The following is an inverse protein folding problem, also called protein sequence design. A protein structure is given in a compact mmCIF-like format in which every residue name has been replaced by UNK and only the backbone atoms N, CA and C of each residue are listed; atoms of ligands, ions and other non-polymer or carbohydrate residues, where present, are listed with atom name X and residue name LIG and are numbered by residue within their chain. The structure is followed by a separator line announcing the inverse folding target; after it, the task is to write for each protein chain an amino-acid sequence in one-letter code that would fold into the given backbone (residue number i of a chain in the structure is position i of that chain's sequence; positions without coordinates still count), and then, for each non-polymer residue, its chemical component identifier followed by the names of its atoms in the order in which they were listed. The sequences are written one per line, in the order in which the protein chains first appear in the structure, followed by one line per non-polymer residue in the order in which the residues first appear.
data_IF_385775319873
#
_entry.id   IF_385775319873
#
_cell.length_a   1.000
_cell.length_b   1.000
_cell.length_c   1.000
_cell.angle_alpha   90.00
_cell.angle_beta   90.00
_cell.angle_gamma   90.00
#
_symmetry.space_group_name_H-M   'P 1'
#
loop_
_entity.id
_entity.type
_entity.pdbx_description
1 polymer ?
#
# COMPACT_ATOMS: atom_id res chain seq x y z
N UNK A 1 -2.67 28.05 7.35
CA UNK A 1 -2.25 27.55 9.04
C UNK A 1 -2.90 28.00 9.92
N UNK A 2 -3.85 27.68 10.70
CA UNK A 2 -4.36 28.38 12.00
C UNK A 2 -3.93 28.93 12.76
N UNK A 3 -4.35 30.47 12.66
CA UNK A 3 -3.78 32.13 13.16
C UNK A 3 -3.73 31.85 14.65
N UNK A 4 -4.93 31.40 15.25
CA UNK A 4 -6.00 31.66 16.43
C UNK A 4 -4.65 30.38 17.28
N UNK A 5 -3.66 29.79 16.79
CA UNK A 5 -3.23 28.40 17.46
C UNK A 5 -1.91 29.28 17.65
N UNK A 6 -1.82 29.79 18.76
CA UNK A 6 -0.19 30.59 19.54
C UNK A 6 0.86 29.12 19.67
N UNK A 7 1.06 27.91 19.15
CA UNK A 7 1.88 27.09 19.44
C UNK A 7 2.62 26.85 18.45
N UNK A 8 3.79 26.88 18.40
CA UNK A 8 4.89 26.27 17.52
C UNK A 8 4.77 24.69 17.21
N UNK A 9 4.48 24.52 15.91
CA UNK A 9 4.35 22.99 15.64
C UNK A 9 5.57 22.24 15.47
N UNK A 10 6.33 21.68 15.66
CA UNK A 10 7.50 20.61 15.12
C UNK A 10 7.27 19.40 14.92
N UNK A 11 7.39 19.26 13.78
CA UNK A 11 7.49 17.70 13.01
C UNK A 11 8.34 16.60 14.10
N UNK A 12 7.73 15.99 14.62
CA UNK A 12 8.63 14.96 15.30
C UNK A 12 9.63 14.51 13.89
N UNK A 13 10.97 13.99 14.58
CA UNK A 13 12.34 13.48 13.81
C UNK A 13 11.45 12.12 12.97
N UNK A 14 12.08 11.63 12.19
CA UNK A 14 11.41 10.09 11.45
C UNK A 14 12.03 9.14 12.02
N UNK A 15 11.20 8.16 12.61
CA UNK A 15 11.90 7.07 12.87
C UNK A 15 12.10 6.15 11.86
N UNK A 16 11.85 5.99 11.10
CA UNK A 16 11.99 5.06 9.87
C UNK A 16 12.86 5.52 8.59
N UNK A 17 13.14 5.15 7.76
CA UNK A 17 13.47 5.88 5.90
C UNK A 17 13.60 4.51 5.12
N UNK A 18 13.55 5.12 3.99
CA UNK A 18 14.21 4.16 2.81
C UNK A 18 14.54 5.09 1.55
N UNK A 19 15.59 4.89 1.14
CA UNK A 19 15.93 5.48 -0.43
C UNK A 19 14.46 5.73 -1.04
N UNK A 20 13.61 4.68 -1.06
CA UNK A 20 12.76 4.82 -2.37
C UNK A 20 11.47 5.44 -1.54
N UNK A 21 11.54 6.06 -0.67
CA UNK A 21 10.32 6.99 -0.06
C UNK A 21 11.14 8.69 -0.25
N UNK A 22 10.43 9.29 -1.56
CA UNK A 22 11.42 10.53 -1.94
C UNK A 22 10.77 11.77 -1.29
N UNK A 23 11.06 11.40 0.47
CA UNK A 23 11.07 12.45 0.73
C UNK A 23 12.38 13.81 0.29
N UNK A 24 11.65 15.10 0.82
CA UNK A 24 12.20 16.42 0.02
C UNK A 24 13.71 16.81 1.09
N UNK A 25 14.77 16.24 0.77
CA UNK A 25 15.75 15.98 1.36
C UNK A 25 16.16 17.03 1.74
N UNK A 26 16.04 18.10 1.35
CA UNK A 26 16.47 19.87 1.93
C UNK A 26 16.14 19.98 2.98
N UNK A 27 15.64 19.40 3.64
CA UNK A 27 14.95 19.68 5.13
C UNK A 27 15.98 18.94 6.04
N UNK A 28 16.33 17.76 5.68
CA UNK A 28 17.02 16.43 7.02
C UNK A 28 18.50 16.67 6.57
N UNK A 29 19.00 16.27 7.59
CA UNK A 29 20.42 15.48 7.29
C UNK A 29 20.13 14.02 6.85
N UNK A 30 20.76 14.12 5.60
CA UNK A 30 20.91 12.62 4.76
C UNK A 30 21.33 11.53 5.94
N UNK A 31 22.43 12.03 6.08
CA UNK A 31 23.40 10.89 7.08
C UNK A 31 22.65 10.18 7.72
N UNK A 32 21.96 11.26 8.70
CA UNK A 32 21.23 10.90 10.26
C UNK A 32 19.61 9.93 10.04
N UNK A 33 19.43 10.73 8.36
CA UNK A 33 18.56 9.59 7.86
C UNK A 33 18.82 8.07 7.54
N UNK A 34 19.85 8.17 6.94
CA UNK A 34 20.60 6.51 6.45
C UNK A 34 20.66 5.81 7.75
N UNK A 35 20.55 6.27 8.86
CA UNK A 35 20.85 5.26 10.23
C UNK A 35 19.58 5.02 10.51
N UNK A 36 18.55 5.15 10.01
CA UNK A 36 17.16 4.97 10.84
C UNK A 36 16.91 3.48 10.04
N UNK A 37 15.52 2.86 11.02
CA UNK A 37 14.91 1.27 10.59
C UNK A 37 14.72 1.71 8.94
N UNK A 38 14.60 0.95 8.42
CA UNK A 38 13.81 0.65 7.30
C UNK A 38 12.34 0.25 7.68
N UNK A 39 11.74 1.06 5.95
CA UNK A 39 10.70 0.85 6.51
C UNK A 39 9.94 -0.41 5.76
N UNK A 40 8.49 -0.39 6.52
CA UNK A 40 8.05 -1.69 6.49
C UNK A 40 8.05 -1.95 4.93
N UNK A 41 8.10 -3.24 4.56
CA UNK A 41 8.34 -3.81 3.30
C UNK A 41 6.69 -4.56 3.35
N UNK A 42 6.25 -4.68 2.05
CA UNK A 42 5.17 -5.74 1.19
C UNK A 42 5.15 -6.71 2.43
N UNK A 43 6.61 -7.63 2.26
CA UNK A 43 7.02 -8.49 2.56
C UNK A 43 6.61 -8.77 4.18
N UNK A 44 6.78 -7.49 5.06
CA UNK A 44 6.66 -7.93 6.35
C UNK A 44 5.35 -7.56 6.50
N UNK A 45 4.64 -6.63 5.83
CA UNK A 45 2.91 -6.66 6.22
C UNK A 45 2.40 -8.44 5.89
N UNK A 46 2.78 -8.93 4.77
CA UNK A 46 2.17 -9.92 4.40
C UNK A 46 2.72 -10.91 5.47
N UNK A 47 3.92 -10.97 5.82
CA UNK A 47 3.88 -12.63 7.10
C UNK A 47 3.02 -12.44 7.98
N UNK A 48 2.73 -10.84 8.47
CA UNK A 48 1.53 -10.74 9.68
C UNK A 48 0.04 -11.84 9.32
N UNK A 49 -0.39 -11.97 8.58
CA UNK A 49 -1.26 -12.37 7.68
C UNK A 49 -1.55 -13.86 8.11
N UNK A 50 -2.29 -13.73 9.10
CA UNK A 50 -3.36 -15.73 9.59
C UNK A 50 -4.37 -15.59 7.99
N UNK A 51 -3.83 -16.42 7.23
CA UNK A 51 -5.31 -16.62 5.93
C UNK A 51 -5.61 -17.62 6.60
N UNK A 52 -6.88 -17.67 7.00
CA UNK A 52 -8.05 -18.11 6.99
C UNK A 52 -9.02 -18.28 6.04
N UNK A 53 -9.23 -19.24 5.34
CA UNK A 53 -10.32 -19.43 4.92
C UNK A 53 -11.83 -18.85 4.60
N UNK A 54 -11.99 -19.12 6.48
CA UNK A 54 -13.31 -18.43 6.76
C UNK A 54 -13.75 -16.78 6.98
N UNK A 55 -12.39 -16.02 6.41
CA UNK A 55 -12.18 -14.66 6.38
C UNK A 55 -12.55 -14.90 4.90
N UNK A 56 -13.90 -13.63 4.57
CA UNK A 56 -13.85 -13.50 3.33
C UNK A 56 -12.65 -12.47 3.13
N UNK A 57 -12.19 -11.81 3.45
CA UNK A 57 -10.97 -11.00 3.44
C UNK A 57 -10.14 -11.45 2.97
N UNK A 58 -9.58 -12.67 3.17
CA UNK A 58 -8.19 -13.32 2.42
C UNK A 58 -8.75 -14.19 1.00
N UNK A 59 -10.09 -14.30 0.67
CA UNK A 59 -10.22 -14.34 -0.42
C UNK A 59 -10.02 -13.61 -1.66
N UNK A 60 -9.27 -14.41 -2.94
CA UNK A 60 -9.00 -13.60 -3.82
C UNK A 60 -9.60 -12.96 -4.73
N UNK A 61 -9.85 -12.39 -5.45
CA UNK A 61 -10.81 -11.58 -6.78
C UNK A 61 -10.63 -12.82 -7.85
N UNK A 62 -12.15 -13.14 -8.17
CA UNK A 62 -11.65 -14.03 -9.38
C UNK A 62 -11.73 -13.02 -10.51
N UNK A 63 -10.45 -13.59 -11.08
CA UNK A 63 -9.88 -13.12 -12.42
C UNK A 63 -10.55 -13.34 -13.51
N UNK A 64 -10.60 -13.18 -14.62
CA UNK A 64 -10.72 -13.39 -16.04
C UNK A 64 -9.44 -14.27 -16.71
N UNK A 65 -9.30 -15.36 -17.77
CA UNK A 65 -8.36 -15.81 -17.59
C UNK A 65 -7.04 -15.20 -18.30
N UNK A 66 -7.33 -14.16 -19.27
CA UNK A 66 -6.87 -13.53 -20.24
C UNK A 66 -5.56 -13.16 -18.88
N UNK A 67 -6.58 -12.01 -17.65
CA UNK A 67 -6.27 -11.02 -16.91
C UNK A 67 -4.79 -12.12 -16.26
N UNK A 68 -4.85 -13.23 -15.72
CA UNK A 68 -4.36 -14.23 -15.08
C UNK A 68 -2.83 -14.27 -15.96
N UNK A 69 -3.21 -14.67 -17.55
CA UNK A 69 -2.29 -14.91 -18.14
C UNK A 69 -1.29 -13.69 -18.19
N UNK A 70 -1.78 -12.53 -18.40
CA UNK A 70 -0.92 -11.16 -17.95
C UNK A 70 -0.40 -11.09 -17.31
N UNK A 71 -0.88 -11.48 -15.83
CA UNK A 71 -0.11 -11.83 -14.64
C UNK A 71 1.25 -12.46 -14.68
N UNK A 72 1.05 -13.53 -15.45
CA UNK A 72 2.39 -14.33 -16.08
C UNK A 72 3.98 -13.86 -16.24
N UNK A 73 3.29 -12.73 -17.17
CA UNK A 73 4.37 -11.89 -17.64
C UNK A 73 5.02 -10.33 -16.76
N UNK A 74 4.43 -10.52 -15.87
CA UNK A 74 4.91 -9.02 -14.69
C UNK A 74 5.72 -9.98 -14.22
N UNK A 75 7.13 -9.31 -13.75
CA UNK A 75 8.13 -9.71 -12.76
C UNK A 75 7.76 -9.42 -11.47
N UNK A 76 8.22 -9.79 -10.47
CA UNK A 76 7.68 -8.87 -8.88
C UNK A 76 8.94 -7.69 -9.13
N UNK A 77 8.06 -6.63 -8.33
CA UNK A 77 8.30 -5.44 -8.27
C UNK A 77 8.18 -4.42 -9.78
N UNK A 78 7.49 -5.09 -10.72
CA UNK A 78 8.06 -4.24 -12.08
C UNK A 78 6.14 -4.37 -12.85
N UNK A 79 6.19 -3.28 -13.63
CA UNK A 79 4.77 -3.35 -14.18
C UNK A 79 4.68 -4.01 -15.43
N UNK A 80 3.31 -4.40 -16.26
CA UNK A 80 3.33 -5.37 -17.60
C UNK A 80 4.24 -4.26 -18.42
N UNK A 81 3.69 -2.55 -18.35
CA UNK A 81 4.28 -2.03 -19.22
C UNK A 81 5.62 -1.97 -19.74
N UNK A 82 6.65 -2.69 -19.31
CA UNK A 82 7.94 -3.23 -19.48
C UNK A 82 7.86 -4.22 -19.97
N UNK A 83 6.73 -5.15 -20.51
CA UNK A 83 7.09 -6.02 -20.95
C UNK A 83 5.70 -6.30 -22.34
N UNK A 84 5.40 -5.34 -22.57
CA UNK A 84 4.59 -5.26 -23.51
C UNK A 84 5.09 -5.64 -24.85
N UNK A 85 5.94 -5.41 -25.34
CA UNK A 85 6.68 -6.10 -26.35
C UNK A 85 6.93 -7.92 -26.51
N UNK A 86 6.91 -7.92 -25.25
CA UNK A 86 7.10 -9.44 -25.06
C UNK A 86 5.36 -10.54 -25.26
N UNK A 87 4.30 -9.90 -25.09
CA UNK A 87 3.20 -9.96 -24.95
C UNK A 87 2.88 -10.55 -26.55
N UNK A 88 2.36 -11.78 -26.11
CA UNK A 88 1.40 -12.20 -27.49
C UNK A 88 0.43 -10.96 -27.62
N UNK A 89 0.53 -11.06 -29.09
CA UNK A 89 -0.85 -9.91 -30.20
C UNK A 89 -1.95 -9.69 -29.24
N UNK A 90 -2.71 -11.36 -28.38
CA UNK A 90 -4.15 -11.17 -27.99
C UNK A 90 -3.78 -10.44 -26.66
N UNK A 91 -2.79 -10.48 -26.06
CA UNK A 91 -2.64 -9.98 -25.13
C UNK A 91 -2.21 -9.20 -24.31
N UNK A 92 -1.48 -8.25 -25.77
CA UNK A 92 -1.36 -6.32 -25.60
C UNK A 92 -2.20 -5.82 -25.34
N UNK A 93 -2.13 -4.61 -24.35
CA UNK A 93 -2.83 -3.50 -23.94
C UNK A 93 -2.37 -1.94 -24.13
N UNK A 94 -3.31 -0.94 -24.33
CA UNK A 94 -2.95 0.24 -24.07
C UNK A 94 -1.52 0.50 -23.44
N UNK A 95 -0.65 1.25 -23.78
CA UNK A 95 0.34 2.14 -23.07
C UNK A 95 0.12 2.94 -21.90
N UNK A 96 -1.68 4.02 -21.89
CA UNK A 96 -2.20 4.82 -20.98
C UNK A 96 -3.05 3.30 -20.13
N UNK A 97 -2.72 2.73 -18.88
CA UNK A 97 -2.93 1.96 -18.33
C UNK A 97 -3.16 2.64 -16.60
N UNK A 98 -4.42 2.42 -16.04
CA UNK A 98 -4.08 2.48 -14.39
C UNK A 98 -3.64 1.37 -13.70
N UNK A 99 -2.26 2.13 -12.43
CA UNK A 99 -1.08 1.38 -11.86
C UNK A 99 -1.62 -0.04 -11.51
N UNK A 100 -3.31 0.09 -11.21
CA UNK A 100 -3.85 -0.67 -10.57
C UNK A 100 -2.68 -2.69 -10.74
N UNK A 101 -3.56 -3.75 -11.26
CA UNK A 101 -4.00 -4.89 -11.53
C UNK A 101 -2.64 -5.16 -12.61
N UNK A 102 -1.94 -3.97 -13.26
CA UNK A 102 -0.92 -3.77 -14.23
C UNK A 102 0.34 -4.14 -13.50
N UNK A 103 0.63 -3.73 -12.49
CA UNK A 103 2.04 -3.70 -11.56
C UNK A 103 2.05 -5.15 -10.38
N UNK A 104 3.35 -5.28 -10.30
CA UNK A 104 3.29 -6.62 -9.29
C UNK A 104 4.03 -5.78 -8.51
N UNK A 105 3.36 -5.64 -6.84
CA UNK A 105 4.67 -5.85 -5.92
C UNK A 105 5.66 -6.27 -5.77
N UNK A 106 6.61 -5.20 -4.79
CA UNK A 106 7.86 -5.88 -4.58
C UNK A 106 8.01 -6.71 -3.03
N UNK A 107 8.06 -7.81 -2.68
CA UNK A 107 8.24 -7.97 -1.31
C UNK A 107 9.29 -7.09 -0.67
N UNK A 108 10.25 -6.84 -1.01
CA UNK A 108 11.41 -5.82 -0.73
C UNK A 108 11.28 -4.78 -0.44
N UNK A 109 10.19 -3.99 -0.58
CA UNK A 109 10.06 -2.40 -1.37
C UNK A 109 8.58 -2.03 -0.26
N UNK A 110 8.63 -1.40 0.51
CA UNK A 110 7.39 -0.74 0.63
C UNK A 110 6.55 -0.60 -0.61
N UNK A 111 5.05 -1.20 -0.17
CA UNK A 111 3.82 -0.90 -0.93
C UNK A 111 3.90 0.82 -1.69
N UNK A 112 3.94 1.29 -3.05
CA UNK A 112 3.72 2.51 -3.63
C UNK A 112 1.90 2.36 -3.02
N UNK A 113 0.87 3.78 -3.10
CA UNK A 113 -0.50 4.25 -2.74
C UNK A 113 -1.02 3.02 -3.73
N UNK A 114 -2.11 2.62 -2.36
CA UNK A 114 -2.63 1.45 -2.77
C UNK A 114 -4.38 2.27 -3.40
N UNK A 115 -4.77 2.68 -4.38
CA UNK A 115 -5.38 3.10 -4.96
C UNK A 115 -6.84 2.36 -5.47
N UNK A 116 -7.69 2.34 -4.60
CA UNK A 116 -9.10 1.11 -4.64
C UNK A 116 -9.81 1.28 -6.38
N UNK A 117 -9.61 2.25 -6.70
CA UNK A 117 -10.55 2.44 -7.97
C UNK A 117 -11.10 0.90 -8.50
N UNK A 118 -12.34 1.02 -8.54
CA UNK A 118 -13.01 -0.63 -9.56
C UNK A 118 -12.39 -1.78 -8.98
N UNK A 119 -11.78 -2.04 -7.72
CA UNK A 119 -11.26 -3.29 -6.76
C UNK A 119 -9.82 -3.40 -7.73
N UNK A 120 -9.50 -2.63 -8.43
CA UNK A 120 -7.94 -2.66 -9.22
C UNK A 120 -6.52 -2.93 -8.49
N UNK A 121 -6.64 -3.49 -7.12
CA UNK A 121 -5.22 -3.70 -6.41
C UNK A 121 -4.07 -4.25 -6.98
N UNK A 122 -2.65 -3.69 -6.59
CA UNK A 122 -2.00 -4.37 -7.13
C UNK A 122 -1.91 -5.69 -7.59
N UNK A 123 -0.89 -6.69 -8.13
CA UNK A 123 -0.94 -8.11 -8.24
C UNK A 123 -0.13 -8.31 -7.00
N UNK A 124 -0.38 -9.94 -6.43
CA UNK A 124 0.48 -10.40 -5.40
C UNK A 124 1.80 -10.46 -5.67
N UNK A 125 2.95 -10.19 -4.78
CA UNK A 125 4.32 -10.41 -5.53
C UNK A 125 4.64 -12.04 -6.23
N UNK A 126 3.89 -12.84 -5.61
CA UNK A 126 4.25 -14.19 -6.23
C UNK A 126 3.02 -15.08 -6.88
N UNK A 127 2.01 -14.41 -6.71
CA UNK A 127 1.22 -15.12 -7.23
C UNK A 127 0.14 -14.21 -7.71
N UNK A 128 -0.47 -15.21 -9.48
CA UNK A 128 -1.60 -14.48 -10.20
C UNK A 128 -2.55 -14.26 -10.12
N UNK A 129 -2.42 -13.28 -8.94
CA UNK A 129 -3.90 -12.57 -8.55
C UNK A 129 -3.42 -11.07 -8.14
N UNK A 130 -4.39 -10.18 -8.29
CA UNK A 130 -4.48 -8.84 -7.12
C UNK A 130 -4.48 -9.56 -5.62
N UNK A 131 -3.76 -8.44 -5.44
CA UNK A 131 -3.89 -8.89 -3.73
C UNK A 131 -5.02 -8.58 -3.04
N UNK A 132 -5.51 -9.13 -1.83
CA UNK A 132 -6.87 -9.41 -1.15
C UNK A 132 -7.11 -8.04 -0.54
N UNK A 133 -8.08 -8.28 0.04
CA UNK A 133 -8.78 -7.01 0.80
C UNK A 133 -7.64 -7.28 1.94
N UNK A 134 -7.41 -8.23 2.79
CA UNK A 134 -6.88 -8.69 4.12
C UNK A 134 -5.26 -8.19 3.76
N UNK A 135 -4.97 -8.41 2.77
CA UNK A 135 -3.13 -8.15 2.10
C UNK A 135 -3.08 -6.66 1.63
N UNK A 136 -4.29 -5.54 1.16
CA UNK A 136 -4.06 -4.66 1.29
C UNK A 136 -4.29 -3.88 2.71
N UNK A 137 -5.30 -4.16 3.65
CA UNK A 137 -5.51 -3.69 5.24
C UNK A 137 -4.07 -3.78 5.76
N UNK A 138 -3.44 -5.15 5.60
CA UNK A 138 -2.16 -5.25 6.31
C UNK A 138 -0.75 -4.02 6.22
N UNK A 139 -1.04 -4.20 4.66
CA UNK A 139 0.09 -3.21 3.94
C UNK A 139 -0.22 -2.18 4.81
N UNK A 140 -1.66 -1.48 4.48
CA UNK A 140 -1.87 0.32 5.45
C UNK A 140 -2.22 -0.14 6.94
N UNK A 141 -1.87 -0.67 7.49
CA UNK A 141 -1.56 -0.65 8.90
C UNK A 141 -3.26 -1.20 9.62
N UNK A 142 -4.24 -1.76 8.94
CA UNK A 142 -4.98 -2.15 9.95
C UNK A 142 -4.79 -3.06 10.98
N UNK A 143 -5.72 -3.17 11.92
CA UNK A 143 -5.46 -3.84 12.78
C UNK A 143 -5.98 -5.79 12.00
N UNK A 144 -5.11 -6.65 12.59
CA UNK A 144 -5.16 -7.84 11.82
C UNK A 144 -6.71 -8.83 11.71
N UNK A 145 -7.37 -8.17 12.84
CA UNK A 145 -8.65 -8.70 12.63
C UNK A 145 -10.15 -7.55 12.63
N UNK A 146 -9.69 -6.29 12.16
CA UNK A 146 -10.46 -5.45 11.66
C UNK A 146 -11.41 -6.23 10.42
N UNK A 147 -13.05 -5.67 10.63
CA UNK A 147 -13.48 -6.39 10.16
C UNK A 147 -14.12 -5.24 8.82
N UNK A 148 -14.49 -5.42 7.46
CA UNK A 148 -15.04 -4.83 6.57
C UNK A 148 -16.25 -5.36 6.24
N UNK A 149 -17.21 -4.56 5.89
CA UNK A 149 -18.41 -4.66 5.41
C UNK A 149 -18.55 -4.00 4.00
N UNK A 150 -19.53 -5.48 3.59
CA UNK A 150 -20.25 -5.31 2.31
C UNK A 150 -19.66 -6.47 1.06
N UNK A 151 -20.06 -6.01 0.01
CA UNK A 151 -19.52 -6.57 -0.87
C UNK A 151 -18.04 -5.95 -1.15
N UNK A 152 -17.30 -7.20 -2.00
CA UNK A 152 -15.77 -7.09 -2.49
C UNK A 152 -15.32 -5.61 -2.84
N UNK A 153 -15.95 -5.40 -3.62
CA UNK A 153 -16.05 -3.78 -3.89
C UNK A 153 -15.56 -2.50 -2.80
N UNK A 154 -16.90 -2.70 -2.42
CA UNK A 154 -17.11 -1.77 -1.10
C UNK A 154 -15.85 -2.16 0.20
N UNK A 155 -15.59 -3.22 0.37
CA UNK A 155 -14.49 -3.80 0.82
C UNK A 155 -13.31 -2.82 0.55
N UNK A 156 -13.01 -3.39 -0.77
CA UNK A 156 -11.86 -2.96 -1.07
C UNK A 156 -11.83 -1.22 -0.92
N UNK A 157 -12.45 -0.67 -1.24
CA UNK A 157 -12.95 0.96 -1.10
C UNK A 157 -12.80 1.36 0.25
N UNK A 158 -12.97 0.76 0.87
CA UNK A 158 -13.00 1.15 2.39
C UNK A 158 -11.87 0.95 2.78
N UNK A 159 -10.82 0.24 2.79
CA UNK A 159 -9.17 -0.42 2.73
C UNK A 159 -8.27 0.85 1.87
N UNK A 160 -8.66 1.20 0.86
CA UNK A 160 -8.03 1.73 -0.30
C UNK A 160 -8.15 3.29 0.07
N UNK A 161 -9.81 4.03 0.45
CA UNK A 161 -9.90 5.44 0.78
C UNK A 161 -9.51 5.65 2.24
N UNK A 162 -9.06 4.93 3.25
CA UNK A 162 -9.51 5.09 4.51
C UNK A 162 -7.70 5.87 5.01
N UNK A 163 -7.53 6.44 5.86
CA UNK A 163 -6.56 7.29 6.48
C UNK A 163 -5.43 5.63 7.01
N UNK A 164 -4.61 6.08 6.71
CA UNK A 164 -3.88 4.86 7.31
C UNK A 164 -3.87 4.40 8.93
N UNK A 165 -4.19 3.52 9.87
CA UNK A 165 -4.44 3.78 11.07
C UNK A 165 -3.46 4.37 11.97
N UNK A 166 -2.21 3.79 11.78
CA UNK A 166 -0.93 4.56 12.15
C UNK A 166 -0.45 5.89 12.00
N UNK A 167 -0.73 6.78 10.61
CA UNK A 167 -1.19 7.97 10.52
C UNK A 167 -2.20 8.71 11.86
N UNK A 168 -3.25 7.96 11.51
CA UNK A 168 -4.15 8.83 12.33
C UNK A 168 -4.11 8.41 13.57
N UNK A 169 -3.44 7.69 14.35
CA UNK A 169 -2.91 7.41 15.55
C UNK A 169 -1.91 8.79 16.02
N UNK A 170 -0.75 8.82 15.30
CA UNK A 170 0.71 9.88 15.48
C UNK A 170 -0.85 11.12 15.03
N UNK A 171 -1.64 11.58 14.63
CA UNK A 171 -2.04 12.83 14.42
C UNK A 171 -2.81 12.96 15.81
N UNK A 172 -3.58 12.03 16.37
CA UNK A 172 -4.45 12.09 17.36
C UNK A 172 -3.85 12.01 18.76
N UNK A 173 -2.78 11.56 18.98
CA UNK A 173 -1.64 11.62 20.22
C UNK A 173 -1.21 12.83 20.13
N UNK A 174 -0.79 13.28 18.59
CA UNK A 174 -0.29 15.23 18.59
C UNK A 174 -1.08 16.26 19.33
N UNK A 175 -2.49 15.50 18.58
CA UNK A 175 -4.22 16.45 19.53
C UNK A 175 -4.31 16.56 21.03
N UNK A 176 -3.88 14.93 20.96
CA UNK A 176 -4.22 15.07 22.44
C UNK A 176 -3.49 15.52 23.42
N UNK A 177 -1.78 15.65 23.06
CA UNK A 177 -0.26 16.39 24.09
C UNK A 177 -1.05 17.77 23.86
N UNK A 178 -1.58 18.22 22.77
CA UNK A 178 -2.17 19.87 22.73
C UNK A 178 -3.10 20.39 23.60
N UNK A 179 -3.95 19.04 23.44
CA UNK A 179 -5.27 19.45 24.34
C UNK A 179 -4.88 19.28 25.87
N UNK A 180 -4.02 18.18 26.80
CA UNK A 180 -3.60 18.47 27.80
C UNK A 180 -3.16 19.34 28.34
N UNK A 181 -2.87 20.60 27.09
CA UNK A 181 -1.49 21.58 28.07
C UNK A 181 -0.10 21.16 27.74
N UNK A 182 0.35 20.38 27.17
CA UNK A 182 1.54 19.73 27.16
C UNK A 182 2.59 20.10 25.65
#
# INVERSE_FOLDING_TARGET
MRKDIKKEFRYPFPSYYSKGVGVPLKKWDIKKLESLKSCLTVGDALKKIKYDPKDIDNHPMNHNPKTIERFKYIPEGDSIANHIENLPTHLKISKFYSRGNTMRLDRKEPSPTLVPGHSNFPVHPTEHRSITVREAAMITGFPSKYKFLGNHTKRCEHVGNAVPPPLAFAIAKACLELLKGK
#
